data_IF_427732874729
#
_entry.id   IF_427732874729
#
_cell.length_a   1.000
_cell.length_b   1.000
_cell.length_c   1.000
_cell.angle_alpha   90.00
_cell.angle_beta   90.00
_cell.angle_gamma   90.00
#
_symmetry.space_group_name_H-M   'P 1'
#
loop_
_entity.id
_entity.type
_entity.pdbx_description
1 polymer ?
#
# COMPACT_ATOMS: atom_id res chain seq x y z
N UNK A 1 6.53 14.87 39.93
CA UNK A 1 7.06 13.53 40.16
C UNK A 1 8.28 13.31 38.93
N UNK A 2 9.74 13.03 39.87
CA UNK A 2 10.37 12.64 38.52
C UNK A 2 11.44 11.75 38.60
N UNK A 3 10.63 10.45 37.83
CA UNK A 3 11.46 9.64 36.99
C UNK A 3 12.48 9.46 36.09
N UNK A 4 13.24 9.61 35.90
CA UNK A 4 14.58 9.18 34.51
C UNK A 4 15.10 7.96 34.59
N UNK A 5 15.29 7.21 33.44
CA UNK A 5 15.72 6.14 32.86
C UNK A 5 16.26 5.43 33.41
N UNK A 6 15.79 3.83 33.16
CA UNK A 6 17.39 2.74 32.79
C UNK A 6 17.39 2.36 31.40
N UNK A 7 18.52 2.44 31.27
CA UNK A 7 19.27 1.76 29.97
C UNK A 7 19.63 0.07 30.22
N UNK A 8 20.17 -0.61 29.09
CA UNK A 8 20.95 -1.86 29.57
C UNK A 8 19.93 -3.19 28.93
N UNK A 9 19.84 -4.02 28.04
CA UNK A 9 21.69 -4.24 27.49
C UNK A 9 21.59 -4.89 26.50
N UNK A 10 22.27 -5.00 25.62
CA UNK A 10 22.47 -5.63 24.38
C UNK A 10 22.83 -7.40 24.50
N UNK A 11 22.68 -7.90 23.73
CA UNK A 11 23.17 -9.48 23.10
C UNK A 11 22.98 -9.28 21.56
N UNK A 12 24.14 -9.63 21.43
CA UNK A 12 24.55 -9.70 19.73
C UNK A 12 24.46 -11.26 19.57
N UNK A 13 23.63 -12.17 19.08
CA UNK A 13 23.81 -12.89 18.31
C UNK A 13 24.23 -13.53 16.93
N UNK A 14 25.67 -13.01 16.34
CA UNK A 14 26.04 -13.63 15.29
C UNK A 14 26.17 -15.19 15.17
N UNK A 15 25.56 -15.77 14.56
CA UNK A 15 25.14 -16.58 13.59
C UNK A 15 26.34 -17.09 12.56
N UNK A 16 27.60 -17.62 12.97
CA UNK A 16 28.57 -18.21 11.71
C UNK A 16 28.35 -18.86 10.87
N UNK A 17 27.85 -18.84 9.76
CA UNK A 17 27.70 -19.95 9.13
C UNK A 17 29.15 -20.63 8.13
N UNK A 18 29.60 -21.40 8.04
CA UNK A 18 30.74 -22.44 7.88
C UNK A 18 31.03 -21.97 6.50
N UNK A 19 31.93 -21.62 6.19
CA UNK A 19 32.99 -22.10 4.32
C UNK A 19 32.93 -22.96 4.12
N UNK A 20 32.26 -24.45 3.60
CA UNK A 20 32.42 -25.24 2.20
C UNK A 20 32.79 -25.03 1.31
N UNK A 21 33.69 -24.41 0.47
CA UNK A 21 34.36 -24.36 -0.69
C UNK A 21 34.46 -25.69 -1.33
N UNK A 22 33.48 -25.83 -2.49
CA UNK A 22 33.82 -26.60 -3.10
C UNK A 22 34.01 -25.68 -4.60
N UNK A 23 34.70 -25.70 -5.74
CA UNK A 23 34.32 -24.66 -7.05
C UNK A 23 33.63 -26.05 -8.12
N UNK A 24 32.69 -25.09 -8.63
CA UNK A 24 32.37 -25.91 -9.73
C UNK A 24 32.94 -24.94 -10.77
N UNK A 25 33.64 -25.91 -11.80
CA UNK A 25 33.60 -25.31 -13.10
C UNK A 25 32.97 -23.83 -13.84
N UNK A 26 33.60 -23.15 -14.39
CA UNK A 26 33.50 -22.00 -14.96
C UNK A 26 32.45 -22.28 -16.65
N UNK A 27 31.18 -21.47 -16.58
CA UNK A 27 30.88 -21.32 -17.82
C UNK A 27 30.74 -19.72 -17.79
N UNK A 28 30.56 -19.09 -18.69
CA UNK A 28 30.05 -17.90 -18.96
C UNK A 28 29.24 -17.53 -19.96
N UNK A 29 28.17 -16.87 -18.96
CA UNK A 29 26.78 -16.36 -19.68
C UNK A 29 26.21 -14.92 -19.22
N UNK A 30 26.07 -14.01 -19.98
CA UNK A 30 26.30 -12.61 -19.32
C UNK A 30 24.44 -12.60 -18.46
N UNK A 31 25.03 -11.83 -17.41
CA UNK A 31 23.93 -11.28 -17.10
C UNK A 31 23.16 -9.46 -17.34
N UNK A 32 22.37 -10.50 -18.37
CA UNK A 32 21.45 -9.34 -18.57
C UNK A 32 20.23 -8.95 -17.60
N UNK A 33 20.19 -7.26 -17.40
CA UNK A 33 19.19 -7.27 -16.91
C UNK A 33 18.43 -7.87 -15.61
N UNK A 34 18.98 -7.39 -14.33
CA UNK A 34 17.86 -7.58 -13.17
C UNK A 34 16.95 -7.65 -13.36
N UNK A 35 15.88 -8.11 -13.33
CA UNK A 35 14.56 -8.00 -13.76
C UNK A 35 13.73 -7.78 -11.91
N UNK A 36 13.58 -6.74 -12.40
CA UNK A 36 12.32 -6.38 -10.92
C UNK A 36 11.70 -7.61 -10.69
N UNK A 37 11.69 -7.43 -9.33
CA UNK A 37 10.54 -8.75 -8.86
C UNK A 37 9.14 -8.16 -8.61
N UNK A 38 8.51 -7.87 -9.07
CA UNK A 38 7.75 -7.48 -9.42
C UNK A 38 6.35 -8.40 -8.76
N UNK A 39 6.59 -8.83 -7.69
CA UNK A 39 5.48 -9.61 -7.05
C UNK A 39 4.16 -9.18 -8.08
N UNK A 40 3.66 -9.89 -8.35
CA UNK A 40 2.36 -9.43 -8.61
C UNK A 40 1.10 -10.26 -7.89
N UNK A 41 0.54 -8.74 -6.94
CA UNK A 41 -0.25 -8.48 -6.75
C UNK A 41 -1.55 -9.11 -7.03
N UNK A 42 -2.39 -10.24 -7.00
CA UNK A 42 -3.26 -10.30 -7.13
C UNK A 42 -4.45 -9.39 -6.90
N UNK A 43 -5.15 -8.40 -7.01
CA UNK A 43 -6.11 -7.82 -6.46
C UNK A 43 -7.60 -8.26 -6.17
N UNK A 44 -8.41 -8.64 -5.36
CA UNK A 44 -9.75 -9.20 -5.41
C UNK A 44 -10.43 -8.70 -6.48
N UNK A 45 -11.60 -9.33 -7.29
CA UNK A 45 -12.23 -8.82 -8.42
C UNK A 45 -13.93 -9.18 -7.77
N UNK A 46 -13.95 -8.48 -6.77
CA UNK A 46 -15.68 -8.46 -6.58
C UNK A 46 -16.96 -8.05 -7.43
N UNK A 47 -17.70 -8.66 -7.59
CA UNK A 47 -19.15 -8.84 -8.16
C UNK A 47 -19.30 -6.84 -7.87
N UNK A 48 -19.28 -6.01 -9.70
CA UNK A 48 -19.68 -4.95 -9.71
C UNK A 48 -21.30 -4.82 -8.97
N UNK A 49 -21.45 -4.64 -7.64
CA UNK A 49 -22.74 -3.79 -6.95
C UNK A 49 -22.80 -2.65 -6.78
N UNK A 50 -24.16 -2.09 -6.71
CA UNK A 50 -24.30 -0.33 -6.49
C UNK A 50 -23.23 -0.20 -5.41
N UNK A 51 -23.43 -0.95 -3.82
CA UNK A 51 -23.27 -0.68 -2.87
C UNK A 51 -21.28 -1.05 -3.21
N UNK A 52 -20.91 -1.81 -3.92
CA UNK A 52 -19.28 -1.94 -3.89
C UNK A 52 -18.86 -0.29 -4.81
N UNK A 53 -19.73 -0.36 -6.18
CA UNK A 53 -19.35 0.99 -6.97
C UNK A 53 -19.72 2.06 -5.81
N UNK A 54 -20.63 2.56 -5.15
CA UNK A 54 -20.46 3.54 -3.71
C UNK A 54 -19.22 3.34 -2.83
N UNK A 55 -18.29 2.46 -2.16
CA UNK A 55 -17.66 2.11 -1.65
C UNK A 55 -16.31 2.67 -2.07
N UNK A 56 -16.24 2.27 -3.67
CA UNK A 56 -14.93 2.91 -4.58
C UNK A 56 -15.45 4.52 -4.65
N UNK A 57 -16.21 4.89 -4.60
CA UNK A 57 -16.57 6.23 -5.40
C UNK A 57 -16.20 7.28 -4.03
N UNK A 58 -16.64 6.66 -2.14
CA UNK A 58 -16.32 7.09 -1.28
C UNK A 58 -15.06 7.32 -0.95
N UNK A 59 -14.03 5.82 -1.03
CA UNK A 59 -12.89 5.68 -1.78
C UNK A 59 -12.08 6.77 -2.50
N UNK A 60 -12.48 6.95 -3.55
CA UNK A 60 -11.71 8.00 -4.48
C UNK A 60 -12.15 9.45 -4.50
N UNK A 61 -13.23 9.78 -3.66
CA UNK A 61 -13.79 11.46 -3.30
C UNK A 61 -13.34 11.74 -1.70
N UNK A 62 -12.56 10.66 -0.92
CA UNK A 62 -12.53 10.80 0.35
C UNK A 62 -11.45 11.94 0.65
N UNK A 63 -10.63 12.75 -0.12
CA UNK A 63 -10.00 13.72 0.14
C UNK A 63 -10.71 14.65 0.21
N UNK A 64 -11.66 14.96 -0.33
CA UNK A 64 -12.44 16.12 -0.31
C UNK A 64 -14.02 15.79 0.60
N UNK A 65 -14.54 14.22 0.64
CA UNK A 65 -15.31 14.25 1.58
C UNK A 65 -15.24 14.58 3.31
N UNK A 66 -14.05 14.15 3.29
CA UNK A 66 -13.30 14.21 4.57
C UNK A 66 -12.47 15.73 5.10
N UNK A 67 -12.65 16.78 4.09
CA UNK A 67 -12.28 17.97 4.25
C UNK A 67 -10.52 18.25 4.17
N UNK A 68 -9.92 16.87 3.77
CA UNK A 68 -8.34 16.53 4.08
C UNK A 68 -7.72 17.67 2.95
N UNK A 69 -8.37 17.77 1.90
CA UNK A 69 -8.44 19.11 0.71
C UNK A 69 -7.72 20.52 1.57
N UNK A 70 -7.80 20.57 2.38
CA UNK A 70 -8.09 22.16 3.31
C UNK A 70 -7.19 21.81 4.31
N UNK A 71 -6.30 21.23 4.70
CA UNK A 71 -5.26 20.99 5.08
C UNK A 71 -3.88 20.52 4.75
N UNK A 72 -2.62 21.22 5.03
CA UNK A 72 -1.46 20.94 4.97
C UNK A 72 -0.76 19.36 4.58
N UNK A 73 -0.34 18.82 3.45
CA UNK A 73 -0.23 18.12 3.48
C UNK A 73 0.26 16.63 4.11
N UNK A 74 0.85 17.01 5.25
CA UNK A 74 1.37 16.18 6.25
C UNK A 74 0.21 15.85 7.18
N UNK A 75 -0.58 16.71 6.92
CA UNK A 75 -1.81 16.20 8.24
C UNK A 75 -3.10 15.52 7.72
N UNK A 76 -3.19 15.61 6.51
CA UNK A 76 -4.26 15.20 5.44
C UNK A 76 -4.47 13.85 6.32
N UNK A 77 -3.64 12.52 5.73
CA UNK A 77 -3.60 11.46 5.89
C UNK A 77 -4.24 10.63 7.23
N UNK A 78 -4.13 11.31 8.70
CA UNK A 78 -4.87 11.10 9.84
C UNK A 78 -6.83 10.86 8.99
N UNK A 79 -6.49 12.19 9.27
CA UNK A 79 -8.25 12.85 8.47
C UNK A 79 -8.91 11.45 7.37
N UNK A 80 -7.90 11.80 6.13
CA UNK A 80 -8.41 10.26 5.22
C UNK A 80 -8.61 8.94 6.06
N UNK A 81 -7.81 8.37 6.85
CA UNK A 81 -7.86 6.98 7.70
C UNK A 81 -9.01 7.13 8.67
N UNK A 82 -9.11 8.23 9.25
CA UNK A 82 -10.29 7.89 10.23
C UNK A 82 -12.03 8.38 9.28
N UNK A 83 -11.71 9.11 8.56
CA UNK A 83 -12.93 9.35 7.73
C UNK A 83 -13.14 7.40 6.64
N UNK A 84 -12.46 6.98 6.35
CA UNK A 84 -12.46 6.09 5.64
C UNK A 84 -13.09 5.10 6.15
N UNK A 85 -12.78 4.56 7.40
CA UNK A 85 -13.35 3.77 8.66
C UNK A 85 -14.87 3.29 8.61
N UNK A 86 -15.67 3.95 8.56
CA UNK A 86 -17.24 4.19 8.66
C UNK A 86 -17.46 4.41 7.59
N UNK A 87 -16.90 4.92 6.24
CA UNK A 87 -17.72 4.78 4.72
C UNK A 87 -17.13 4.27 3.65
N UNK A 88 -16.38 3.22 4.17
CA UNK A 88 -16.52 1.48 3.21
C UNK A 88 -17.38 0.41 4.30
N UNK A 89 -18.75 0.01 3.80
CA UNK A 89 -19.54 -0.21 4.30
C UNK A 89 -19.63 -2.00 3.56
N UNK A 90 -19.69 -2.50 2.37
CA UNK A 90 -19.47 -3.88 2.11
C UNK A 90 -18.14 -4.63 2.09
N UNK A 91 -18.25 -5.80 2.78
CA UNK A 91 -17.20 -6.79 2.92
C UNK A 91 -16.08 -6.62 1.62
N UNK A 92 -16.27 -6.85 0.43
CA UNK A 92 -15.77 -6.41 -0.90
C UNK A 92 -15.57 -5.03 -0.95
N UNK A 93 -15.46 -3.71 -0.39
CA UNK A 93 -14.61 -2.61 -0.40
C UNK A 93 -13.72 -2.76 0.63
N UNK A 94 -13.24 -3.14 1.83
CA UNK A 94 -12.83 -4.00 3.18
C UNK A 94 -11.66 -4.68 2.28
N UNK A 95 -12.04 -5.76 1.51
CA UNK A 95 -10.90 -6.44 0.97
C UNK A 95 -10.16 -6.26 0.06
N UNK A 96 -10.72 -5.54 -0.75
CA UNK A 96 -9.88 -4.23 -1.76
C UNK A 96 -9.07 -3.06 -1.12
N UNK A 97 -9.59 -2.53 0.19
CA UNK A 97 -8.64 -1.48 0.83
C UNK A 97 -7.19 -2.62 1.48
N UNK A 98 -7.71 -3.80 2.57
CA UNK A 98 -6.62 -4.59 2.57
C UNK A 98 -5.74 -5.14 1.86
N UNK A 99 -6.28 -5.70 0.46
CA UNK A 99 -5.40 -6.00 -0.80
C UNK A 99 -4.43 -5.03 -1.33
N UNK A 100 -4.70 -3.94 -1.19
CA UNK A 100 -3.49 -2.87 -1.43
C UNK A 100 -2.99 -2.04 -0.59
N UNK A 101 -3.10 -2.52 0.96
CA UNK A 101 -2.54 -2.03 2.04
C UNK A 101 -0.57 -2.15 1.60
N UNK A 102 0.07 -3.42 1.02
CA UNK A 102 0.98 -3.65 1.06
C UNK A 102 1.52 -2.47 0.01
N UNK A 103 1.27 -2.30 -0.89
CA UNK A 103 1.32 -1.39 -2.15
C UNK A 103 1.45 -0.09 -1.58
N UNK A 104 2.65 0.67 -2.67
CA UNK A 104 3.07 2.08 -2.15
C UNK A 104 3.05 3.23 -3.65
N UNK A 105 2.92 4.59 -3.09
CA UNK A 105 3.16 4.96 -4.48
C UNK A 105 2.19 5.09 -5.48
N UNK A 106 3.03 5.08 -6.40
CA UNK A 106 2.32 4.72 -7.81
C UNK A 106 1.67 2.71 -8.13
N UNK A 107 2.03 2.57 -7.83
CA UNK A 107 1.54 1.31 -7.42
C UNK A 107 0.14 1.22 -6.30
N UNK A 108 0.00 1.58 -5.80
CA UNK A 108 -1.44 1.76 -4.65
C UNK A 108 -2.05 2.89 -5.56
N UNK A 109 -1.98 3.84 -6.43
CA UNK A 109 -2.88 4.74 -6.75
C UNK A 109 -2.96 3.72 -8.01
N UNK A 110 -2.17 3.26 -8.65
CA UNK A 110 -3.02 2.10 -10.28
C UNK A 110 -3.92 1.31 -9.79
N UNK A 111 -3.35 0.53 -8.65
CA UNK A 111 -4.26 -0.35 -8.38
C UNK A 111 -5.54 0.84 -8.01
N UNK A 112 -6.02 1.66 -7.60
CA UNK A 112 -6.96 2.32 -7.01
C UNK A 112 -7.80 3.08 -8.15
N UNK A 113 -6.98 3.37 -9.58
CA UNK A 113 -7.51 4.23 -10.16
C UNK A 113 -8.13 2.32 -11.45
N UNK A 114 -7.46 1.63 -11.30
CA UNK A 114 -8.04 0.22 -12.07
C UNK A 114 -9.59 0.00 -11.59
N UNK A 115 -9.56 -0.10 -10.46
CA UNK A 115 -10.75 -0.64 -9.78
C UNK A 115 -11.72 0.49 -9.92
N UNK A 116 -11.56 1.65 -9.81
CA UNK A 116 -12.26 3.24 -10.39
C UNK A 116 -12.96 2.78 -11.37
N UNK A 117 -11.96 2.69 -12.45
CA UNK A 117 -12.30 2.61 -14.12
C UNK A 117 -13.36 1.05 -13.94
N UNK A 118 -12.91 0.17 -12.97
CA UNK A 118 -13.70 -1.27 -13.34
C UNK A 118 -15.16 -1.10 -12.89
N UNK A 119 -15.33 0.34 -11.67
CA UNK A 119 -16.83 0.12 -11.34
C UNK A 119 -16.95 1.10 -12.14
N UNK A 120 -16.55 2.01 -13.36
CA UNK A 120 -16.72 3.25 -14.37
C UNK A 120 -17.18 4.07 -13.43
N UNK A 121 -15.79 4.97 -12.72
CA UNK A 121 -15.72 5.88 -12.46
C UNK A 121 -14.07 6.42 -13.36
N UNK A 122 -14.52 7.92 -13.70
CA UNK A 122 -13.28 8.36 -14.23
C UNK A 122 -12.30 8.61 -14.01
N UNK A 123 -12.31 9.35 -12.66
CA UNK A 123 -10.87 9.50 -11.94
C UNK A 123 -10.93 8.88 -10.00
N UNK A 124 -9.64 9.19 -9.95
CA UNK A 124 -10.07 9.04 -8.74
C UNK A 124 -8.70 10.29 -7.60
N UNK A 125 -9.22 11.08 -6.95
CA UNK A 125 -8.51 12.04 -6.39
C UNK A 125 -7.87 11.40 -5.32
N UNK A 126 -7.85 10.55 -4.19
CA UNK A 126 -6.81 9.32 -3.43
C UNK A 126 -6.12 8.96 -4.57
N UNK A 127 -6.07 8.77 -5.53
CA UNK A 127 -4.53 7.97 -6.23
C UNK A 127 -3.94 9.08 -6.34
N UNK A 128 -3.80 10.13 -6.44
CA UNK A 128 -3.07 11.32 -6.23
C UNK A 128 -2.53 11.64 -5.35
N UNK A 129 -3.53 11.59 -3.83
CA UNK A 129 -2.47 11.77 -3.06
C UNK A 129 -1.40 10.76 -2.46
N UNK A 130 -1.86 9.55 -2.66
CA UNK A 130 -0.78 8.42 -2.80
C UNK A 130 0.24 8.41 -3.64
N UNK A 131 0.39 9.14 -4.98
CA UNK A 131 1.52 9.67 -5.62
C UNK A 131 2.66 10.33 -5.14
N UNK A 132 1.55 10.93 -4.06
CA UNK A 132 2.52 12.35 -3.37
C UNK A 132 2.41 13.53 -4.20
N UNK A 133 1.22 13.60 -5.04
CA UNK A 133 0.83 15.10 -5.82
C UNK A 133 0.30 15.74 -5.10
#
# INVERSE_FOLDING_TARGET
>A
MKWAPAIACLVLAACQADSTQTPPTASSGGSTAQGSNTAVISLPKAQVTDEYRTDITSLCDCVHESGADQMPKNERWPVIAMWLGPHITTDAGHEFLVAIQPLQGEAKALALETEARRVGLAKCDLANEWRGE
#
